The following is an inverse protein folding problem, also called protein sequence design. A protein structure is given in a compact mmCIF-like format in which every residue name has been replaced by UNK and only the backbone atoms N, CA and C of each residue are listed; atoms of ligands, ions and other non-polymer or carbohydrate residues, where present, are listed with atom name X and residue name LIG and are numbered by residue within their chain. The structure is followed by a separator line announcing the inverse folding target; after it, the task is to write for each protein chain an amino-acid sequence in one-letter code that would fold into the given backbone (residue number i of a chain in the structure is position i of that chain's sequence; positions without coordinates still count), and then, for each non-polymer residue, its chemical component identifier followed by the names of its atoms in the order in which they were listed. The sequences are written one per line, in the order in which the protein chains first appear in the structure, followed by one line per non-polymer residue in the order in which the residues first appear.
data_IF_310697309925
#
_entry.id   IF_310697309925
#
_cell.length_a   1.000
_cell.length_b   1.000
_cell.length_c   1.000
_cell.angle_alpha   90.00
_cell.angle_beta   90.00
_cell.angle_gamma   90.00
#
_symmetry.space_group_name_H-M   'P 1'
#
loop_
_entity.id
_entity.type
_entity.pdbx_description
1 polymer ?
#
# COMPACT_ATOMS: atom_id res chain seq x y z
N UNK A 1 -31.32 24.60 38.02
CA UNK A 1 -31.54 23.16 37.45
C UNK A 1 -32.19 23.19 36.17
N UNK A 2 -31.63 23.19 35.01
CA UNK A 2 -32.12 22.17 33.89
C UNK A 2 -30.92 21.72 32.77
N UNK A 3 -30.64 20.91 33.19
CA UNK A 3 -30.33 19.66 31.82
C UNK A 3 -30.12 19.99 30.79
N UNK A 4 -28.87 20.41 29.70
CA UNK A 4 -28.33 19.46 29.26
C UNK A 4 -28.87 18.94 28.04
N UNK A 5 -27.37 19.15 27.18
CA UNK A 5 -27.72 17.91 25.59
C UNK A 5 -26.25 18.11 25.47
N UNK A 6 -25.34 16.91 26.16
CA UNK A 6 -24.13 16.33 25.69
C UNK A 6 -24.34 16.56 24.24
N UNK A 7 -23.18 16.93 23.39
CA UNK A 7 -22.77 16.62 22.17
C UNK A 7 -22.04 15.33 21.85
N UNK A 8 -22.89 14.75 21.10
CA UNK A 8 -22.47 13.41 20.54
C UNK A 8 -21.56 13.56 19.47
N UNK A 9 -20.14 13.79 19.65
CA UNK A 9 -19.53 13.87 18.79
C UNK A 9 -19.34 12.20 18.31
N UNK A 10 -19.93 12.20 16.82
CA UNK A 10 -19.96 10.73 16.04
C UNK A 10 -18.26 10.65 15.48
N UNK A 11 -17.45 9.94 16.41
CA UNK A 11 -15.78 9.97 15.44
C UNK A 11 -16.33 8.78 15.19
N UNK A 12 -16.58 8.62 14.06
CA UNK A 12 -16.63 7.08 12.78
C UNK A 12 -15.01 6.82 12.50
N UNK A 13 -14.32 6.18 13.24
CA UNK A 13 -13.22 6.03 12.86
C UNK A 13 -13.22 5.04 11.98
N UNK A 14 -12.60 5.74 10.82
CA UNK A 14 -12.30 5.52 9.51
C UNK A 14 -11.25 3.83 9.07
N UNK A 15 -11.74 2.81 9.61
CA UNK A 15 -11.19 1.43 9.73
C UNK A 15 -11.29 0.99 8.01
N UNK A 16 -11.67 1.76 6.73
CA UNK A 16 -11.94 1.60 5.27
C UNK A 16 -10.42 1.20 5.18
N UNK A 17 -9.46 1.68 5.04
CA UNK A 17 -8.10 1.90 4.49
C UNK A 17 -7.22 0.60 4.86
N UNK A 18 -7.46 0.25 5.78
CA UNK A 18 -6.69 -1.32 6.19
C UNK A 18 -6.84 -2.31 5.19
N UNK A 19 -7.97 -2.22 5.11
CA UNK A 19 -9.30 -3.62 3.95
C UNK A 19 -8.56 -3.50 2.64
N UNK A 20 -8.86 -2.22 2.25
CA UNK A 20 -8.29 -1.86 0.47
C UNK A 20 -6.92 -1.88 0.75
N UNK A 21 -5.80 -1.70 1.55
CA UNK A 21 -4.72 -1.70 1.16
C UNK A 21 -3.87 -3.44 0.93
N UNK A 22 -4.65 -4.22 1.76
CA UNK A 22 -4.37 -5.64 1.32
C UNK A 22 -4.94 -5.85 0.19
N UNK A 23 -5.84 -6.10 -0.57
CA UNK A 23 -6.31 -6.44 -1.48
C UNK A 23 -5.86 -5.78 -2.75
N UNK A 24 -5.28 -4.47 -2.53
CA UNK A 24 -4.14 -3.76 -3.49
C UNK A 24 -3.00 -4.78 -3.53
N UNK A 25 -2.19 -4.80 -2.17
CA UNK A 25 -1.37 -5.73 -2.30
C UNK A 25 -1.22 -7.20 -2.86
N UNK A 26 -1.97 -8.06 -3.31
CA UNK A 26 -2.77 -9.07 -3.41
C UNK A 26 -3.01 -8.97 -5.14
N UNK A 27 -3.37 -8.02 -5.50
CA UNK A 27 -3.23 -7.80 -6.82
C UNK A 27 -2.13 -7.36 -7.61
N UNK A 28 -1.04 -6.64 -6.90
CA UNK A 28 -0.11 -6.07 -6.93
C UNK A 28 1.06 -7.41 -7.24
N UNK A 29 1.13 -8.06 -6.02
CA UNK A 29 1.78 -9.60 -6.31
C UNK A 29 1.56 -10.27 -7.54
N UNK A 30 0.25 -10.65 -8.33
CA UNK A 30 0.17 -10.81 -8.86
C UNK A 30 0.20 -10.24 -10.70
N UNK A 31 0.44 -8.99 -10.34
CA UNK A 31 0.78 -8.33 -11.61
C UNK A 31 2.44 -7.84 -11.67
N UNK A 32 2.60 -7.65 -10.92
CA UNK A 32 4.29 -6.89 -10.45
C UNK A 32 5.40 -7.67 -10.15
N UNK A 33 5.01 -8.79 -9.80
CA UNK A 33 6.76 -10.34 -9.95
C UNK A 33 7.28 -10.41 -11.08
N UNK A 34 6.67 -10.41 -12.09
CA UNK A 34 7.30 -10.48 -13.28
C UNK A 34 7.96 -9.54 -14.37
N UNK A 35 7.92 -8.49 -13.56
CA UNK A 35 7.90 -7.10 -14.10
C UNK A 35 9.65 -7.35 -14.27
N UNK A 36 10.19 -6.60 -15.32
CA UNK A 36 11.66 -5.83 -15.11
C UNK A 36 11.35 -4.89 -14.06
N UNK A 37 12.70 -4.80 -13.71
CA UNK A 37 12.94 -3.80 -12.44
C UNK A 37 12.78 -2.38 -12.66
N UNK A 38 13.08 -2.21 -14.16
CA UNK A 38 12.71 -0.43 -14.41
C UNK A 38 11.08 -0.68 -14.32
N UNK A 39 10.12 -1.19 -14.87
CA UNK A 39 8.94 -1.43 -15.04
C UNK A 39 8.41 -1.20 -13.73
N UNK A 40 8.95 -1.65 -12.66
CA UNK A 40 8.64 -2.47 -10.95
C UNK A 40 8.81 -0.83 -10.41
N UNK A 41 10.15 -0.35 -10.60
CA UNK A 41 10.55 0.47 -9.76
C UNK A 41 10.56 1.97 -10.33
N UNK A 42 10.99 2.39 -11.64
CA UNK A 42 11.00 3.48 -12.34
C UNK A 42 9.78 4.03 -13.05
N UNK A 43 8.52 3.21 -13.32
CA UNK A 43 7.33 3.22 -13.65
C UNK A 43 6.33 4.09 -12.71
N UNK A 44 6.00 5.18 -13.15
CA UNK A 44 5.13 5.91 -11.79
C UNK A 44 3.61 5.15 -11.77
N UNK A 45 2.86 4.20 -12.33
CA UNK A 45 1.91 3.65 -12.64
C UNK A 45 1.81 2.17 -12.39
N UNK A 46 2.60 1.78 -12.24
CA UNK A 46 3.17 -0.13 -11.77
C UNK A 46 3.94 0.36 -10.42
N UNK A 47 4.14 -1.11 -10.54
CA UNK A 47 4.72 -1.84 -8.93
C UNK A 47 4.09 -1.16 -7.91
N UNK A 48 5.25 -0.95 -6.86
CA UNK A 48 5.23 -0.42 -5.54
C UNK A 48 4.46 0.87 -5.09
N UNK A 49 5.13 2.06 -6.28
CA UNK A 49 4.17 2.97 -6.42
C UNK A 49 2.93 3.28 -6.37
N UNK A 50 2.06 2.33 -7.25
CA UNK A 50 0.67 2.03 -6.97
C UNK A 50 0.32 1.92 -5.35
N UNK A 51 0.84 1.58 -4.35
CA UNK A 51 0.54 1.48 -3.28
C UNK A 51 0.91 2.44 -3.07
N UNK A 52 2.10 3.31 -2.71
CA UNK A 52 2.28 4.32 -2.03
C UNK A 52 1.26 5.42 -2.58
N UNK A 53 0.98 5.96 -3.42
CA UNK A 53 -0.28 6.71 -3.77
C UNK A 53 -1.29 6.32 -3.24
N UNK A 54 -1.59 5.28 -2.63
CA UNK A 54 -3.01 4.84 -2.17
C UNK A 54 -2.52 4.94 -0.41
N UNK A 55 -1.39 5.27 -0.09
CA UNK A 55 -1.13 5.43 1.44
C UNK A 55 -0.88 3.97 1.87
N UNK A 56 -0.20 3.14 1.12
CA UNK A 56 -0.29 1.67 1.57
C UNK A 56 1.37 1.49 1.48
N UNK A 57 1.47 1.90 2.52
CA UNK A 57 3.14 2.40 2.42
C UNK A 57 4.09 0.94 3.40
N UNK A 58 2.94 0.20 4.17
CA UNK A 58 3.55 -0.81 4.44
C UNK A 58 3.77 -1.94 3.32
N UNK A 59 2.51 -1.93 3.09
CA UNK A 59 1.98 -3.47 1.94
C UNK A 59 3.09 -3.08 0.55
N UNK A 60 3.63 -1.30 0.48
CA UNK A 60 4.50 -1.26 -0.51
C UNK A 60 5.91 -1.64 -0.16
N UNK A 61 6.38 -1.88 0.88
CA UNK A 61 7.19 -2.32 1.38
C UNK A 61 7.26 -3.76 1.20
N UNK A 62 6.22 -4.76 1.74
CA UNK A 62 5.90 -5.73 1.37
C UNK A 62 6.32 -6.59 0.00
N UNK A 63 5.87 -5.72 -0.98
CA UNK A 63 5.89 -5.91 -2.13
C UNK A 63 7.28 -5.30 -2.95
N UNK A 64 8.28 -4.52 -2.46
CA UNK A 64 9.61 -4.44 -2.70
C UNK A 64 10.23 -5.87 -2.45
N UNK A 65 9.93 -6.40 -1.42
CA UNK A 65 10.62 -7.29 -0.84
C UNK A 65 10.41 -8.96 -1.63
N UNK A 66 9.33 -9.04 -1.63
CA UNK A 66 8.77 -10.02 -2.31
C UNK A 66 9.56 -10.03 -4.20
N UNK A 67 9.73 -8.78 -4.86
CA UNK A 67 9.67 -8.54 -6.15
C UNK A 67 11.42 -8.66 -6.40
N UNK A 68 12.39 -8.28 -5.15
CA UNK A 68 13.33 -8.97 -5.06
C UNK A 68 13.93 -10.40 -4.65
N UNK A 69 13.09 -10.98 -4.35
CA UNK A 69 13.23 -12.02 -3.79
C UNK A 69 12.87 -12.95 -4.93
N UNK A 70 11.92 -12.76 -5.73
CA UNK A 70 11.26 -13.22 -7.11
C UNK A 70 12.21 -13.47 -7.92
N UNK A 71 12.75 -12.00 -8.45
CA UNK A 71 13.52 -12.12 -9.46
C UNK A 71 14.82 -11.60 -8.70
N UNK A 72 15.57 -12.50 -7.67
CA UNK A 72 17.34 -12.50 -7.17
C UNK A 72 17.64 -11.06 -7.43
N UNK A 73 17.07 -9.47 -7.85
CA UNK A 73 17.14 -8.39 -8.37
C UNK A 73 18.46 -8.54 -7.25
N UNK A 74 19.39 -7.44 -7.66
CA UNK A 74 20.81 -7.32 -7.44
C UNK A 74 19.95 -5.79 -6.89
N UNK A 75 19.51 -5.14 -7.54
CA UNK A 75 18.85 -3.67 -7.61
C UNK A 75 18.01 -3.70 -6.00
N UNK A 76 18.71 -2.13 -5.42
CA UNK A 76 17.65 -2.21 -4.91
C UNK A 76 16.82 -0.95 -4.65
N UNK A 77 15.14 -0.89 -4.52
CA UNK A 77 14.33 0.19 -4.63
C UNK A 77 14.54 0.71 -2.94
N UNK A 78 15.02 0.52 -2.59
CA UNK A 78 15.45 1.07 -0.77
C UNK A 78 16.79 1.77 -0.02
N UNK A 79 16.53 3.05 -0.94
CA UNK A 79 17.22 3.91 -0.67
C UNK A 79 16.74 5.39 0.25
#
# INVERSE_FOLDING_TARGET
MKTGLLSIGFLFISNVVFADCKVALEERLKEDLDLTYQQFDQTYDAGFRLLEKSGCHAEAAILIKRFITHNNSKESSLT
#
